data_IF_524717424288
#
_entry.id   IF_524717424288
#
_cell.length_a   1.000
_cell.length_b   1.000
_cell.length_c   1.000
_cell.angle_alpha   90.00
_cell.angle_beta   90.00
_cell.angle_gamma   90.00
#
_symmetry.space_group_name_H-M   'P 1'
#
loop_
_entity.id
_entity.type
_entity.pdbx_description
1 polymer ?
#
# COMPACT_ATOMS: atom_id res chain seq x y z
N UNK A 1 2.64 -13.05 -12.87
CA UNK A 1 2.16 -11.30 -12.54
C UNK A 1 2.85 -11.64 -11.05
N UNK A 2 3.60 -10.34 -10.69
CA UNK A 2 4.66 -10.37 -9.31
C UNK A 2 3.93 -10.34 -8.34
N UNK A 3 4.35 -11.60 -7.32
CA UNK A 3 4.45 -11.67 -6.09
C UNK A 3 5.54 -10.36 -5.81
N UNK A 4 5.12 -9.29 -5.73
CA UNK A 4 5.59 -8.08 -5.17
C UNK A 4 6.29 -8.04 -3.66
N UNK A 5 7.83 -8.49 -3.85
CA UNK A 5 8.59 -8.66 -2.75
C UNK A 5 8.83 -7.43 -1.77
N UNK A 6 9.17 -7.59 -0.70
CA UNK A 6 9.62 -6.16 -0.31
C UNK A 6 10.22 -5.16 -0.42
N UNK A 7 10.61 -5.21 -1.40
CA UNK A 7 11.45 -4.25 -2.21
C UNK A 7 10.97 -3.22 -3.25
N UNK A 8 9.58 -3.96 -4.19
CA UNK A 8 9.22 -3.37 -4.84
C UNK A 8 8.25 -1.97 -3.78
N UNK A 9 7.98 -2.18 -2.60
CA UNK A 9 7.17 -1.46 -1.58
C UNK A 9 8.22 -0.15 -1.80
N UNK A 10 9.59 -0.54 -1.43
CA UNK A 10 10.16 0.94 -1.30
C UNK A 10 10.50 1.38 -2.24
N UNK A 11 10.82 0.89 -3.29
CA UNK A 11 10.38 1.89 -4.43
C UNK A 11 9.07 2.24 -4.77
N UNK A 12 7.93 1.95 -4.03
CA UNK A 12 6.63 2.62 -4.20
C UNK A 12 6.24 3.56 -3.33
N UNK A 13 7.21 3.07 -2.26
CA UNK A 13 6.95 4.09 -0.83
C UNK A 13 6.92 5.43 -0.68
N UNK A 14 6.30 6.46 -0.65
CA UNK A 14 6.55 7.97 -0.22
C UNK A 14 7.21 8.09 0.95
N UNK A 15 7.91 9.03 0.97
CA UNK A 15 8.81 8.91 2.09
C UNK A 15 8.43 10.65 2.30
N UNK A 16 7.99 10.60 3.68
CA UNK A 16 7.17 11.70 4.06
C UNK A 16 8.33 12.28 5.19
N UNK A 17 9.35 11.46 5.58
CA UNK A 17 9.91 12.20 6.71
C UNK A 17 11.20 13.56 5.95
N UNK A 18 10.60 14.55 6.97
CA UNK A 18 11.99 15.50 6.60
C UNK A 18 12.73 15.55 7.77
N UNK A 19 13.96 16.29 7.29
CA UNK A 19 15.15 16.32 8.30
C UNK A 19 14.85 17.86 8.98
N UNK A 20 14.64 18.05 10.09
CA UNK A 20 14.86 19.00 10.82
C UNK A 20 16.04 19.99 10.82
N UNK A 21 15.95 21.03 10.55
CA UNK A 21 17.14 22.04 10.65
C UNK A 21 17.27 22.72 11.29
N UNK A 22 18.41 22.90 13.04
CA UNK A 22 18.58 23.48 13.97
C UNK A 22 18.78 24.71 13.92
N UNK A 23 17.91 25.93 14.53
CA UNK A 23 18.20 27.52 14.31
C UNK A 23 17.57 28.20 12.92
N UNK A 24 16.91 26.93 12.22
CA UNK A 24 16.21 27.25 11.05
C UNK A 24 14.52 27.51 10.68
N UNK A 25 14.09 28.56 12.32
CA UNK A 25 12.63 27.87 12.31
C UNK A 25 11.46 28.00 11.17
N UNK A 26 11.65 29.41 10.27
CA UNK A 26 11.26 29.38 9.05
C UNK A 26 10.96 27.97 8.36
N UNK A 27 12.22 27.89 8.23
CA UNK A 27 12.65 26.45 7.30
C UNK A 27 11.93 25.17 7.55
N UNK A 28 11.81 25.00 8.75
CA UNK A 28 11.16 23.79 9.10
C UNK A 28 9.63 24.33 9.62
N UNK A 29 9.08 25.43 9.69
CA UNK A 29 7.82 25.43 9.13
C UNK A 29 7.41 25.53 8.03
N UNK A 30 8.73 25.86 6.81
CA UNK A 30 8.24 24.97 5.59
C UNK A 30 7.71 23.86 5.19
N UNK A 31 8.62 22.82 5.49
CA UNK A 31 8.61 21.87 5.81
C UNK A 31 7.66 20.51 6.39
N UNK A 32 7.36 21.06 7.62
CA UNK A 32 6.36 20.52 8.43
C UNK A 32 4.60 20.16 7.99
N UNK A 33 4.47 21.41 7.30
CA UNK A 33 2.92 20.95 6.55
C UNK A 33 3.44 19.84 4.96
N UNK A 34 4.53 19.95 4.52
CA UNK A 34 4.98 18.64 3.37
C UNK A 34 5.09 17.96 4.17
N UNK A 35 5.81 17.16 5.06
CA UNK A 35 5.72 15.99 5.86
C UNK A 35 4.30 15.43 5.79
N UNK A 36 3.73 15.84 6.65
CA UNK A 36 2.02 15.48 6.83
C UNK A 36 1.24 15.45 5.46
N UNK A 37 1.52 16.04 4.24
CA UNK A 37 0.83 15.40 3.48
C UNK A 37 1.63 14.36 2.83
N UNK A 38 2.58 14.37 2.76
CA UNK A 38 3.42 13.34 2.47
C UNK A 38 3.09 12.26 2.94
N UNK A 39 2.83 12.09 4.30
CA UNK A 39 2.16 11.07 5.04
C UNK A 39 0.81 10.06 4.65
N UNK A 40 0.00 11.50 4.55
CA UNK A 40 -1.45 11.15 3.82
C UNK A 40 -1.11 10.61 2.44
N UNK A 41 -0.18 10.83 1.90
CA UNK A 41 -0.28 10.23 0.40
C UNK A 41 0.43 9.10 0.50
N UNK A 42 1.30 8.70 1.51
CA UNK A 42 1.78 7.46 1.58
C UNK A 42 0.74 6.41 2.05
N UNK A 43 -0.20 6.97 3.48
CA UNK A 43 -1.27 6.47 3.99
C UNK A 43 -2.22 5.99 2.52
N UNK A 44 -2.91 6.45 1.68
CA UNK A 44 -3.25 6.11 0.47
C UNK A 44 -2.63 5.17 0.13
N UNK A 45 -1.73 5.61 -0.32
CA UNK A 45 -1.01 4.68 -1.22
C UNK A 45 -0.88 3.24 -1.03
N UNK A 46 -0.36 2.74 0.63
CA UNK A 46 -0.51 1.93 1.66
C UNK A 46 -2.16 1.41 1.68
N UNK A 47 -2.74 1.79 1.65
CA UNK A 47 -4.13 1.67 1.99
C UNK A 47 -4.59 1.35 0.26
N UNK A 48 -4.59 1.44 -0.79
CA UNK A 48 -5.01 0.58 -2.20
C UNK A 48 -4.14 -0.43 -2.09
N UNK A 49 -2.86 -0.63 -1.87
CA UNK A 49 -1.70 -1.48 -2.28
C UNK A 49 -1.54 -2.56 -1.45
N UNK A 50 -1.35 -2.26 -0.38
CA UNK A 50 -0.86 -3.21 0.71
C UNK A 50 -1.94 -4.31 0.90
N UNK A 51 -3.33 -3.69 1.21
CA UNK A 51 -4.36 -4.14 1.58
C UNK A 51 -5.22 -4.68 0.47
N UNK A 52 -4.99 -4.86 -0.86
CA UNK A 52 -4.85 -5.93 -1.68
C UNK A 52 -4.17 -6.86 -2.06
N UNK A 53 -2.75 -6.63 -1.77
CA UNK A 53 -2.38 -7.66 -1.36
C UNK A 53 -2.00 -8.64 -0.36
N UNK A 54 -2.42 -8.16 0.51
CA UNK A 54 -2.97 -9.25 1.68
C UNK A 54 -4.33 -9.76 1.29
N UNK A 55 -5.19 -9.00 0.79
CA UNK A 55 -6.32 -9.69 0.32
C UNK A 55 -6.13 -11.04 -0.75
N UNK A 56 -5.20 -10.61 -1.62
CA UNK A 56 -4.86 -11.50 -2.71
C UNK A 56 -3.89 -12.89 -2.36
N UNK A 57 -3.32 -12.83 -0.49
CA UNK A 57 -2.34 -13.94 -0.67
C UNK A 57 -3.20 -14.53 0.12
N UNK A 58 -4.03 -14.00 1.40
CA UNK A 58 -5.39 -14.48 2.10
C UNK A 58 -5.82 -15.64 1.44
N UNK A 59 -6.56 -14.65 0.49
CA UNK A 59 -7.55 -15.57 -0.42
C UNK A 59 -6.56 -16.73 -1.83
N UNK A 60 -5.26 -16.08 -1.24
CA UNK A 60 -4.83 -17.17 -2.49
C UNK A 60 -4.85 -16.89 -4.16
N UNK A 61 -5.39 -16.00 -4.50
CA UNK A 61 -5.78 -15.65 -6.19
C UNK A 61 -4.70 -15.30 -6.66
N UNK A 62 -3.73 -14.40 -6.01
CA UNK A 62 -2.36 -14.72 -6.81
C UNK A 62 -2.38 -16.30 -7.46
N UNK A 63 -2.75 -17.56 -7.57
CA UNK A 63 -2.10 -18.30 -8.31
C UNK A 63 -3.28 -18.86 -9.63
N UNK A 64 -4.31 -17.67 -9.82
CA UNK A 64 -5.02 -18.11 -10.84
C UNK A 64 -4.09 -17.38 -11.76
N UNK A 65 -4.03 -18.80 -13.17
CA UNK A 65 -4.00 -18.44 -14.52
C UNK A 65 -4.94 -17.66 -15.42
N UNK A 66 -4.79 -16.17 -15.38
CA UNK A 66 -5.50 -15.56 -16.22
C UNK A 66 -4.58 -14.36 -16.90
N UNK A 67 -4.95 -13.89 -17.58
CA UNK A 67 -5.85 -12.59 -18.12
C UNK A 67 -7.02 -12.53 -18.19
N UNK A 68 -7.88 -11.50 -17.71
CA UNK A 68 -6.96 -10.52 -17.04
C UNK A 68 -6.51 -10.88 -15.62
N UNK A 69 -5.66 -10.44 -14.80
CA UNK A 69 -4.73 -10.54 -13.96
C UNK A 69 -6.17 -10.63 -12.87
N UNK A 70 -5.70 -12.20 -11.76
CA UNK A 70 -6.37 -11.87 -10.58
C UNK A 70 -7.18 -10.38 -9.94
N UNK A 71 -8.26 -10.63 -9.76
CA UNK A 71 -9.05 -9.90 -10.01
C UNK A 71 -9.40 -9.41 -8.14
N UNK A 72 -9.49 -8.30 -7.36
CA UNK A 72 -9.83 -8.16 -6.14
C UNK A 72 -11.44 -8.64 -5.77
N UNK A 73 -12.12 -8.42 -7.13
CA UNK A 73 -13.20 -9.84 -6.90
C UNK A 73 -13.21 -11.16 -6.72
N UNK A 74 -12.30 -11.35 -7.76
CA UNK A 74 -11.77 -13.37 -6.88
C UNK A 74 -11.51 -13.53 -5.77
N UNK A 75 -10.82 -12.43 -5.08
CA UNK A 75 -10.07 -12.58 -3.53
C UNK A 75 -11.48 -12.37 -2.78
N UNK A 76 -12.58 -11.72 -2.98
CA UNK A 76 -13.71 -11.05 -2.44
C UNK A 76 -14.33 -12.09 -2.29
N UNK A 77 -14.61 -12.57 -3.33
CA UNK A 77 -15.48 -14.16 -4.04
C UNK A 77 -15.22 -15.40 -2.84
N UNK A 78 -13.82 -15.46 -3.43
CA UNK A 78 -13.57 -16.92 -1.94
C UNK A 78 -13.75 -16.65 -0.67
N UNK A 79 -13.73 -15.66 -0.22
CA UNK A 79 -13.75 -14.93 1.47
C UNK A 79 -15.25 -15.14 1.77
N UNK A 80 -15.99 -14.79 0.63
CA UNK A 80 -17.67 -14.95 1.30
C UNK A 80 -17.69 -16.50 1.07
N UNK A 81 -17.36 -17.10 0.19
CA UNK A 81 -17.95 -18.73 -0.09
C UNK A 81 -16.86 -19.11 1.60
N UNK A 82 -15.86 -18.61 1.72
CA UNK A 82 -15.32 -19.51 3.26
C UNK A 82 -15.85 -19.20 4.00
N UNK A 83 -16.67 -18.27 4.28
CA UNK A 83 -17.55 -17.55 5.41
C UNK A 83 -19.18 -18.13 5.38
N UNK A 84 -19.80 -18.55 3.99
CA UNK A 84 -20.68 -19.49 4.22
C UNK A 84 -20.15 -21.13 4.98
N UNK A 85 -19.28 -21.67 3.80
CA UNK A 85 -18.46 -22.64 4.52
C UNK A 85 -18.42 -23.03 5.89
N UNK A 86 -17.66 -21.88 6.60
CA UNK A 86 -17.43 -22.08 8.34
C UNK A 86 -19.10 -21.59 8.97
N UNK A 87 -19.81 -21.55 8.37
CA UNK A 87 -21.22 -21.70 8.03
C UNK A 87 -22.24 -22.53 8.08
N UNK A 88 -21.47 -23.80 8.35
CA UNK A 88 -22.09 -24.79 7.53
C UNK A 88 -23.08 -24.90 5.66
N UNK A 89 -22.30 -23.84 5.32
CA UNK A 89 -22.79 -24.01 3.64
C UNK A 89 -23.96 -22.90 3.80
N UNK A 90 -24.43 -21.67 4.76
CA UNK A 90 -25.33 -20.71 5.17
C UNK A 90 -24.64 -19.46 5.12
N UNK A 91 -24.90 -18.96 3.76
CA UNK A 91 -24.74 -17.53 3.93
C UNK A 91 -25.66 -16.17 4.40
N UNK A 92 -26.45 -16.52 4.68
CA UNK A 92 -27.77 -16.28 5.43
C UNK A 92 -27.55 -15.92 6.40
N UNK A 93 -26.66 -17.17 7.18
CA UNK A 93 -25.86 -16.74 8.64
C UNK A 93 -24.67 -15.83 8.93
N UNK A 94 -23.99 -15.77 7.93
CA UNK A 94 -23.57 -14.52 7.94
C UNK A 94 -24.03 -12.71 7.73
N UNK A 95 -24.28 -12.23 8.61
CA UNK A 95 -24.73 -10.39 8.61
C UNK A 95 -24.14 -10.05 7.09
N UNK A 96 -23.54 -10.81 6.69
CA UNK A 96 -23.44 -9.50 5.14
C UNK A 96 -24.77 -8.93 4.79
N UNK A 97 -24.62 -7.35 4.58
CA UNK A 97 -25.70 -6.49 4.23
C UNK A 97 -24.97 -5.84 2.83
N UNK A 98 -25.89 -5.64 1.72
CA UNK A 98 -25.42 -4.71 0.86
C UNK A 98 -26.30 -4.13 1.29
N UNK A 99 -25.18 -2.77 1.46
CA UNK A 99 -25.92 -1.00 2.13
C UNK A 99 -26.41 -0.55 0.25
N UNK A 100 -27.56 -0.06 0.40
CA UNK A 100 -28.11 0.64 -0.79
C UNK A 100 -27.34 2.20 -1.03
N UNK A 101 -27.00 2.67 0.30
CA UNK A 101 -26.59 4.23 0.50
C UNK A 101 -25.35 4.23 -0.07
N UNK A 102 -24.47 3.55 -0.03
CA UNK A 102 -22.95 4.18 -0.57
C UNK A 102 -22.52 2.71 -1.22
N UNK A 103 -21.31 3.11 -2.28
CA UNK A 103 -20.97 2.27 -3.25
C UNK A 103 -19.72 1.08 -2.68
N UNK A 104 -20.05 1.10 -1.41
CA UNK A 104 -19.25 -0.02 -0.44
C UNK A 104 -19.59 -1.29 0.28
N UNK A 105 -19.58 -1.76 0.00
CA UNK A 105 -19.72 -3.60 0.53
C UNK A 105 -19.94 -3.04 2.33
N UNK A 106 -20.96 -3.09 3.22
CA UNK A 106 -20.82 -3.23 4.78
C UNK A 106 -21.02 -4.40 5.33
N UNK A 107 -19.78 -5.41 5.23
CA UNK A 107 -19.37 -6.23 5.99
C UNK A 107 -19.52 -6.08 7.84
N UNK A 108 -20.59 -6.87 8.30
CA UNK A 108 -20.81 -6.94 10.02
C UNK A 108 -20.91 -8.77 10.03
N UNK A 109 -19.77 -9.26 10.28
CA UNK A 109 -19.58 -10.31 11.01
C UNK A 109 -20.23 -10.94 11.98
N UNK A 110 -20.55 -10.10 13.15
CA UNK A 110 -21.11 -10.55 14.45
C UNK A 110 -19.91 -11.09 14.99
N UNK A 111 -18.66 -11.51 14.62
CA UNK A 111 -17.84 -11.98 15.25
C UNK A 111 -16.59 -11.22 15.34
N UNK A 112 -16.35 -10.19 15.35
CA UNK A 112 -14.98 -9.02 15.93
C UNK A 112 -15.38 -9.36 17.83
N UNK A 113 -14.57 -9.80 17.95
CA UNK A 113 -14.24 -10.14 19.81
C UNK A 113 -14.37 -8.54 20.16
N UNK A 114 -15.00 -8.87 20.99
CA UNK A 114 -15.22 -7.53 22.32
C UNK A 114 -14.11 -6.24 22.49
N UNK A 115 -13.25 -6.93 22.05
CA UNK A 115 -11.64 -5.59 22.11
C UNK A 115 -11.92 -5.28 20.73
N UNK A 116 -11.84 -5.70 19.14
CA UNK A 116 -11.69 -5.19 18.42
C UNK A 116 -13.38 -4.07 17.89
N UNK A 117 -13.91 -4.62 18.44
CA UNK A 117 -15.96 -4.06 18.93
C UNK A 117 -15.46 -2.66 18.83
N UNK A 118 -14.59 -2.75 20.09
CA UNK A 118 -14.11 -1.58 20.99
C UNK A 118 -13.28 -0.59 20.74
N UNK A 119 -12.36 -1.51 19.91
CA UNK A 119 -11.05 -0.45 19.29
C UNK A 119 -10.77 -0.70 17.91
N UNK A 120 -11.60 -0.30 16.52
CA UNK A 120 -11.75 -0.70 15.39
C UNK A 120 -10.21 -0.43 14.92
N UNK A 121 -9.48 0.44 15.22
CA UNK A 121 -8.30 0.45 14.65
C UNK A 121 -6.98 -0.44 15.69
N UNK A 122 -7.39 -1.39 16.79
CA UNK A 122 -6.52 -1.97 17.62
C UNK A 122 -7.03 -3.64 17.26
N UNK A 123 -5.50 -4.55 16.64
CA UNK A 123 -5.97 -5.60 16.43
C UNK A 123 -5.52 -6.53 17.61
N UNK A 124 -6.83 -7.61 18.13
CA UNK A 124 -6.33 -8.25 19.37
C UNK A 124 -5.67 -9.51 18.71
N UNK A 125 -4.47 -9.82 19.08
CA UNK A 125 -3.70 -11.31 19.04
C UNK A 125 -4.11 -12.37 18.79
N UNK A 126 -5.45 -12.81 18.89
CA UNK A 126 -6.55 -13.87 18.69
C UNK A 126 -6.82 -13.70 17.59
N UNK A 127 -7.65 -12.34 17.07
CA UNK A 127 -8.13 -12.65 16.08
C UNK A 127 -6.98 -12.14 14.84
N UNK A 128 -6.10 -12.37 15.22
CA UNK A 128 -4.92 -12.73 13.94
C UNK A 128 -4.78 -14.11 13.49
N UNK A 129 -5.34 -15.13 14.49
CA UNK A 129 -5.37 -16.46 13.73
C UNK A 129 -6.27 -16.70 12.68
N UNK A 130 -7.66 -15.35 12.73
CA UNK A 130 -8.76 -16.09 11.44
C UNK A 130 -8.33 -15.32 10.74
N UNK A 131 -7.91 -15.97 9.33
CA UNK A 131 -8.16 -15.63 8.35
C UNK A 131 -8.96 -14.46 7.36
N UNK A 132 -9.94 -14.98 8.07
CA UNK A 132 -11.82 -14.26 7.76
C UNK A 132 -11.54 -12.75 8.61
N UNK A 133 -11.42 -12.78 9.57
CA UNK A 133 -11.00 -11.44 10.35
C UNK A 133 -9.89 -10.33 9.49
N UNK A 134 -8.58 -10.94 9.34
CA UNK A 134 -7.88 -10.15 8.83
C UNK A 134 -8.29 -10.23 7.14
N UNK A 135 -8.99 -10.75 6.63
CA UNK A 135 -9.07 -10.09 5.17
C UNK A 135 -10.33 -9.40 5.53
N UNK A 136 -11.36 -9.01 6.45
CA UNK A 136 -12.26 -8.42 6.40
C UNK A 136 -11.72 -6.96 7.26
N UNK A 137 -10.38 -6.86 7.91
CA UNK A 137 -9.94 -5.51 8.12
C UNK A 137 -9.23 -5.54 6.92
N UNK A 138 -8.65 -5.84 5.95
CA UNK A 138 -8.06 -5.45 4.89
C UNK A 138 -9.06 -4.56 4.29
N UNK A 139 -10.28 -5.15 3.61
CA UNK A 139 -11.27 -4.93 2.90
C UNK A 139 -12.00 -3.49 3.59
N UNK A 140 -12.13 -3.74 5.05
CA UNK A 140 -12.72 -2.64 5.84
C UNK A 140 -11.54 -1.02 5.55
N UNK A 141 -10.13 -1.47 5.53
CA UNK A 141 -9.21 -0.47 5.52
C UNK A 141 -9.62 0.56 4.16
N UNK A 142 -9.06 -1.07 2.67
CA UNK A 142 -9.64 -0.61 1.72
C UNK A 142 -10.44 0.88 1.37
N UNK A 143 -11.90 0.03 1.73
CA UNK A 143 -13.08 0.72 1.62
C UNK A 143 -12.69 1.88 2.26
N UNK A 144 -12.23 1.85 3.39
CA UNK A 144 -12.05 3.69 4.32
C UNK A 144 -11.27 4.79 3.20
N UNK A 145 -9.79 3.72 2.84
CA UNK A 145 -9.04 4.60 1.70
C UNK A 145 -9.59 5.12 0.28
N UNK A 146 -10.45 4.23 0.13
CA UNK A 146 -11.34 4.90 -1.14
C UNK A 146 -11.88 6.14 -0.92
N UNK A 147 -12.68 5.80 0.38
CA UNK A 147 -13.66 7.09 0.54
C UNK A 147 -12.75 8.06 0.94
N UNK A 148 -11.66 7.79 1.59
CA UNK A 148 -10.81 9.37 2.04
C UNK A 148 -10.02 9.38 0.30
N UNK A 149 -9.40 8.54 -0.18
CA UNK A 149 -9.12 8.82 -1.38
C UNK A 149 -9.63 10.15 -2.30
N UNK A 150 -10.98 9.64 -2.36
CA UNK A 150 -11.68 10.43 -3.20
C UNK A 150 -11.74 12.36 -2.73
N UNK A 151 -12.43 11.89 -1.24
CA UNK A 151 -12.26 12.96 -0.77
C UNK A 151 -10.86 14.10 -0.70
N UNK A 152 -10.28 13.49 -0.56
CA UNK A 152 -8.95 14.39 -0.14
C UNK A 152 -7.73 14.95 -1.32
N UNK A 153 -7.76 13.14 -2.07
CA UNK A 153 -6.67 13.65 -3.15
C UNK A 153 -6.42 14.82 -4.19
N UNK A 154 -7.84 15.81 -4.08
CA UNK A 154 -7.68 17.15 -5.00
C UNK A 154 -6.71 17.82 -4.37
N UNK A 155 -7.02 18.13 -3.01
CA UNK A 155 -6.49 19.23 -2.25
C UNK A 155 -4.70 18.52 -2.12
N UNK A 156 -4.84 17.21 -1.54
CA UNK A 156 -3.38 16.62 -1.67
C UNK A 156 -2.51 16.70 -2.30
N UNK A 157 -3.31 16.98 -3.78
CA UNK A 157 -2.22 17.18 -4.91
C UNK A 157 -1.89 18.57 -5.27
N UNK A 158 -2.87 19.61 -5.54
CA UNK A 158 -2.42 20.63 -5.30
C UNK A 158 -1.63 21.27 -4.20
N UNK A 159 -1.96 21.25 -3.27
CA UNK A 159 -0.95 21.54 -2.10
C UNK A 159 0.39 20.98 -2.39
N UNK A 160 0.33 19.37 -2.25
CA UNK A 160 2.28 19.27 -2.49
C UNK A 160 2.32 19.78 -4.00
N UNK A 161 2.15 19.86 -4.89
CA UNK A 161 2.41 20.65 -5.86
C UNK A 161 2.84 22.31 -5.75
N UNK A 162 1.81 22.93 -5.05
CA UNK A 162 2.33 24.48 -4.78
C UNK A 162 3.68 24.93 -4.03
N UNK A 163 3.24 23.53 -2.88
CA UNK A 163 4.98 23.66 -2.00
C UNK A 163 5.97 23.38 -2.44
N UNK A 164 6.08 22.29 -3.64
CA UNK A 164 7.23 21.52 -4.20
C UNK A 164 7.35 22.79 -5.18
N UNK A 165 6.39 23.96 -5.89
CA UNK A 165 7.13 25.11 -6.51
C UNK A 165 7.75 25.98 -5.65
N UNK A 166 6.92 26.30 -4.25
CA UNK A 166 7.72 27.50 -3.29
C UNK A 166 9.01 26.58 -3.02
N UNK A 167 9.28 25.31 -2.66
CA UNK A 167 10.42 24.98 -2.33
C UNK A 167 11.38 25.13 -3.08
N UNK A 168 11.29 25.23 -4.08
CA UNK A 168 12.31 25.65 -5.56
C UNK A 168 13.68 26.85 -5.13
N UNK A 169 12.48 27.92 -4.28
CA UNK A 169 13.13 29.47 -3.80
C UNK A 169 13.29 29.31 -2.49
N UNK A 170 13.27 28.25 -1.77
CA UNK A 170 13.37 28.14 -0.27
C UNK A 170 14.39 28.97 0.19
N UNK A 171 15.89 28.56 -0.43
CA UNK A 171 17.15 29.09 0.24
C UNK A 171 17.06 30.66 -0.01
N UNK A 172 16.29 31.13 -1.02
CA UNK A 172 16.29 32.64 -1.27
C UNK A 172 15.33 33.30 -0.40
N UNK A 173 14.35 32.64 -0.09
CA UNK A 173 13.11 33.36 0.54
C UNK A 173 13.57 33.12 2.18
N UNK A 174 14.59 32.09 2.56
CA UNK A 174 14.91 32.26 3.78
C UNK A 174 16.20 32.75 3.97
N UNK A 175 16.74 33.56 3.25
CA UNK A 175 17.92 33.87 3.38
C UNK A 175 18.58 34.82 4.80
N UNK A 176 17.09 35.79 5.15
CA UNK A 176 18.00 36.18 6.51
C UNK A 176 17.88 35.46 7.72
N UNK A 177 16.93 34.05 7.87
CA UNK A 177 16.99 33.09 8.75
C UNK A 177 18.58 32.43 8.09
N UNK A 178 19.36 32.29 7.47
CA UNK A 178 20.26 31.59 6.79
C UNK A 178 21.62 32.44 7.40
N UNK A 179 21.35 33.30 7.14
CA UNK A 179 22.44 34.62 7.29
C UNK A 179 22.84 34.74 8.87
N UNK A 180 22.04 34.59 9.54
CA UNK A 180 22.65 33.93 10.96
C UNK A 180 23.29 33.53 11.59
N UNK A 181 23.20 32.15 11.08
CA UNK A 181 23.80 31.22 11.04
C UNK A 181 25.73 31.18 11.00
N UNK A 182 26.59 30.76 11.65
CA UNK A 182 28.26 30.23 11.05
C UNK A 182 28.08 29.78 9.78
N UNK A 183 28.85 29.73 9.14
CA UNK A 183 29.53 28.92 7.88
C UNK A 183 29.37 28.01 7.71
N UNK A 184 29.65 26.68 8.76
CA UNK A 184 29.40 25.31 8.90
C UNK A 184 27.56 25.10 9.22
N UNK A 185 27.38 25.77 10.47
CA UNK A 185 26.09 25.52 10.19
C UNK A 185 24.77 25.92 8.94
N UNK A 186 25.25 27.20 8.08
CA UNK A 186 24.59 27.49 7.05
C UNK A 186 24.79 26.44 5.93
N UNK A 187 25.91 25.93 5.84
CA UNK A 187 26.41 24.57 4.92
C UNK A 187 25.43 23.22 5.14
N UNK A 188 25.64 23.06 6.66
CA UNK A 188 24.26 22.05 7.14
C UNK A 188 22.81 22.54 6.32
N UNK A 189 22.69 23.37 6.67
CA UNK A 189 21.21 23.78 6.88
C UNK A 189 20.78 23.82 5.44
N UNK A 190 21.36 24.28 4.83
CA UNK A 190 21.65 24.39 2.81
C UNK A 190 21.30 23.17 2.32
N UNK A 191 22.31 22.06 2.79
CA UNK A 191 22.60 20.56 2.53
C UNK A 191 21.10 20.12 3.01
N UNK A 192 20.71 20.40 4.14
CA UNK A 192 19.15 19.69 4.60
C UNK A 192 17.78 20.00 3.65
N UNK A 193 17.99 20.94 3.42
CA UNK A 193 17.07 21.86 2.76
C UNK A 193 17.29 21.35 1.42
N UNK A 194 18.14 21.14 0.53
CA UNK A 194 18.48 20.72 -0.46
C UNK A 194 17.71 18.95 -0.93
N UNK A 195 17.92 18.64 0.49
CA UNK A 195 17.65 16.57 0.72
C UNK A 195 16.04 16.91 1.32
N UNK A 196 15.37 17.81 2.04
CA UNK A 196 14.19 17.53 2.21
C UNK A 196 13.33 18.48 0.71
N UNK A 197 13.57 19.60 -0.18
CA UNK A 197 13.58 19.65 -1.39
C UNK A 197 13.10 18.49 -2.14
N UNK A 198 14.48 17.46 -1.91
CA UNK A 198 14.64 16.64 -3.24
C UNK A 198 13.40 15.91 -2.92
N UNK A 199 13.48 15.01 -1.29
CA UNK A 199 12.28 14.66 -0.77
C UNK A 199 10.91 14.68 -1.01
N UNK A 200 10.50 15.75 -1.06
CA UNK A 200 8.81 16.52 -1.58
C UNK A 200 9.13 16.58 -2.96
N UNK A 201 10.21 16.76 -3.99
CA UNK A 201 9.93 16.64 -5.61
C UNK A 201 9.80 15.02 -5.69
N UNK A 202 10.54 14.40 -5.57
CA UNK A 202 10.53 12.70 -5.29
C UNK A 202 8.93 12.16 -4.66
N UNK A 203 8.32 12.90 -3.46
CA UNK A 203 6.73 12.37 -3.11
C UNK A 203 5.54 13.42 -4.25
N UNK A 204 6.26 13.95 -4.48
CA UNK A 204 5.13 14.54 -5.71
C UNK A 204 5.13 13.94 -6.91
N UNK A 205 6.40 13.34 -7.68
CA UNK A 205 6.27 12.70 -8.49
C UNK A 205 5.48 11.02 -8.57
N UNK A 206 5.57 10.66 -7.35
CA UNK A 206 4.49 9.38 -7.07
C UNK A 206 3.12 9.64 -7.07
N UNK A 207 2.80 10.75 -6.26
CA UNK A 207 1.23 10.98 -6.70
C UNK A 207 0.53 11.40 -7.96
N UNK A 208 1.45 10.89 -8.96
CA UNK A 208 0.02 10.90 -9.76
C UNK A 208 0.03 9.09 -9.86
N UNK A 209 0.70 8.47 -8.93
CA UNK A 209 0.75 6.88 -9.13
C UNK A 209 -0.67 6.59 -8.34
N UNK A 210 -0.61 7.36 -7.16
CA UNK A 210 -1.71 7.09 -6.06
C UNK A 210 -3.23 7.98 -6.90
N UNK A 211 -3.01 8.62 -7.50
CA UNK A 211 -4.12 9.35 -8.66
C UNK A 211 -5.30 7.98 -8.95
N UNK A 212 -3.95 7.19 -10.05
CA UNK A 212 -3.99 5.97 -10.42
C UNK A 212 -4.88 4.97 -9.79
N UNK A 213 -4.55 4.89 -8.73
CA UNK A 213 -4.95 3.88 -7.63
C UNK A 213 -6.30 4.06 -7.08
N UNK A 214 -6.62 5.20 -6.45
CA UNK A 214 -7.63 5.36 -6.31
C UNK A 214 -8.77 5.17 -7.68
N UNK A 215 -8.52 5.79 -8.94
CA UNK A 215 -8.99 5.87 -9.43
C UNK A 215 -9.38 4.11 -10.04
N UNK A 216 -8.83 3.50 -9.99
CA UNK A 216 -8.68 1.99 -9.76
C UNK A 216 -9.37 1.23 -8.82
N UNK A 217 -9.12 1.53 -7.67
CA UNK A 217 -10.09 1.41 -6.55
C UNK A 217 -11.38 1.31 -6.54
N UNK A 218 -11.66 2.84 -7.03
CA UNK A 218 -13.37 3.09 -6.67
C UNK A 218 -14.14 2.19 -8.04
N UNK A 219 -13.28 1.92 -9.34
CA UNK A 219 -13.97 0.83 -10.56
C UNK A 219 -13.99 -0.38 -9.57
N UNK A 220 -12.71 -0.96 -8.96
CA UNK A 220 -12.87 -1.99 -8.19
C UNK A 220 -14.05 -2.41 -7.59
N UNK A 221 -14.42 -1.27 -6.26
CA UNK A 221 -15.11 -1.48 -5.52
C UNK A 221 -16.97 -1.56 -6.48
N UNK A 222 -16.73 -0.55 -7.31
CA UNK A 222 -18.20 -0.53 -8.29
C UNK A 222 -18.50 -1.83 -8.92
N UNK A 223 -17.07 -2.76 -9.39
CA UNK A 223 -17.32 -3.74 -9.39
C UNK A 223 -17.52 -5.26 -8.60
N UNK A 224 -17.08 -4.54 -7.51
CA UNK A 224 -17.67 -5.70 -6.51
C UNK A 224 -18.72 -5.52 -6.57
N UNK A 225 -19.85 -4.82 -5.98
CA UNK A 225 -21.10 -4.31 -5.42
C UNK A 225 -21.81 -4.77 -6.37
N UNK A 226 -21.53 -4.70 -7.84
CA UNK A 226 -22.50 -5.06 -8.94
C UNK A 226 -22.36 -6.39 -8.95
N UNK A 227 -21.53 -7.52 -8.39
CA UNK A 227 -21.08 -8.59 -8.62
C UNK A 227 -21.78 -9.52 -7.12
N UNK A 228 -21.96 -8.89 -5.95
CA UNK A 228 -22.24 -9.40 -4.81
C UNK A 228 -23.47 -9.93 -4.61
N UNK A 229 -24.76 -9.42 -5.59
CA UNK A 229 -25.62 -10.72 -5.83
C UNK A 229 -25.86 -11.72 -6.23
N UNK A 230 -24.92 -11.84 -7.68
CA UNK A 230 -24.42 -12.73 -7.69
C UNK A 230 -23.40 -14.14 -6.94
N UNK A 231 -22.33 -13.50 -6.61
CA UNK A 231 -21.53 -14.18 -5.55
C UNK A 231 -22.51 -14.35 -4.33
N UNK A 232 -23.08 -13.64 -4.02
CA UNK A 232 -24.51 -14.51 -2.82
C UNK A 232 -25.33 -15.72 -3.27
N UNK A 233 -26.12 -15.51 -4.57
CA UNK A 233 -26.93 -16.58 -4.57
C UNK A 233 -25.90 -17.68 -5.15
N UNK A 234 -24.83 -17.93 -5.30
CA UNK A 234 -23.82 -19.36 -5.15
C UNK A 234 -23.26 -19.64 -4.05
N UNK A 235 -22.82 -19.04 -3.43
CA UNK A 235 -22.24 -18.80 -1.81
C UNK A 235 -22.83 -20.00 -1.04
N UNK A 236 -24.08 -20.25 -0.86
CA UNK A 236 -24.25 -21.45 -0.17
C UNK A 236 -24.29 -22.95 -1.47
N UNK A 237 -24.31 -22.62 -2.74
CA UNK A 237 -24.02 -24.45 -3.75
C UNK A 237 -22.48 -24.70 -3.39
N UNK A 238 -21.66 -23.07 -3.30
CA UNK A 238 -20.06 -23.46 -3.18
C UNK A 238 -19.77 -23.78 -2.27
N UNK A 239 -20.13 -23.03 -1.22
CA UNK A 239 -20.03 -23.48 0.01
C UNK A 239 -20.33 -24.71 0.59
N UNK A 240 -21.48 -25.67 0.34
CA UNK A 240 -21.59 -27.03 0.78
C UNK A 240 -20.57 -27.63 -0.03
N UNK A 241 -20.06 -27.47 -1.35
CA UNK A 241 -19.09 -28.23 -2.00
C UNK A 241 -18.14 -28.15 -0.48
N UNK A 242 -17.35 -27.11 -0.33
CA UNK A 242 -16.59 -26.80 0.73
C UNK A 242 -16.24 -27.64 1.81
N UNK A 243 -17.76 -28.18 2.46
CA UNK A 243 -17.51 -28.01 3.75
C UNK A 243 -17.67 -29.74 3.41
N UNK A 244 -18.11 -30.26 2.44
CA UNK A 244 -18.32 -31.97 1.95
C UNK A 244 -16.78 -32.03 2.01
N UNK A 245 -15.58 -31.46 1.72
CA UNK A 245 -14.08 -31.33 1.55
C UNK A 245 -13.77 -30.86 2.84
N UNK A 246 -13.96 -30.76 3.80
CA UNK A 246 -13.86 -30.27 4.73
C UNK A 246 -12.54 -28.83 4.72
N UNK A 247 -13.28 -28.25 4.18
CA UNK A 247 -12.15 -26.80 3.63
C UNK A 247 -12.96 -25.56 4.75
N UNK A 248 -12.03 -25.12 5.28
CA UNK A 248 -12.47 -24.12 6.75
C UNK A 248 -11.59 -22.69 6.11
N UNK A 249 -10.36 -23.07 5.63
CA UNK A 249 -9.63 -21.99 4.83
C UNK A 249 -9.53 -21.18 3.88
N UNK A 250 -8.95 -19.98 3.61
CA UNK A 250 -9.87 -19.02 2.25
C UNK A 250 -8.77 -19.82 0.89
N UNK A 251 -7.63 -20.29 1.42
CA UNK A 251 -6.83 -21.20 0.42
C UNK A 251 -7.29 -22.21 -0.31
N UNK A 252 -7.78 -23.35 0.69
CA UNK A 252 -8.54 -24.20 0.52
C UNK A 252 -9.74 -24.23 -0.58
N UNK A 253 -10.48 -23.30 0.29
CA UNK A 253 -11.89 -22.72 -0.99
C UNK A 253 -11.28 -22.97 -2.63
N UNK A 254 -10.12 -21.62 -2.21
CA UNK A 254 -9.91 -21.11 -3.31
C UNK A 254 -9.51 -21.76 -4.43
N UNK A 255 -8.41 -23.34 -3.85
CA UNK A 255 -8.25 -24.14 -4.79
C UNK A 255 -9.20 -25.09 -5.51
N UNK A 256 -9.81 -25.55 -4.39
CA UNK A 256 -10.88 -26.76 -5.13
C UNK A 256 -12.23 -26.24 -5.18
N UNK A 257 -12.86 -25.10 -4.97
CA UNK A 257 -14.11 -24.53 -5.66
C UNK A 257 -14.15 -23.03 -6.46
N UNK A 258 -12.64 -22.12 -6.52
CA UNK A 258 -12.88 -21.43 -7.68
C UNK A 258 -13.05 -21.99 -8.95
N UNK A 259 -13.92 -21.52 -10.34
CA UNK A 259 -13.75 -21.69 -11.63
C UNK A 259 -12.43 -21.45 -12.35
N UNK A 260 -11.66 -20.20 -12.41
CA UNK A 260 -10.63 -19.95 -12.67
C UNK A 260 -9.43 -21.10 -12.94
N UNK A 261 -8.87 -21.17 -13.80
CA UNK A 261 -7.85 -22.05 -14.25
C UNK A 261 -6.51 -21.42 -12.74
N UNK A 262 -5.71 -22.64 -12.73
CA UNK A 262 -4.80 -22.52 -11.47
C UNK A 262 -3.33 -22.91 -11.98
N UNK A 263 -2.28 -22.65 -11.42
CA UNK A 263 -1.12 -22.88 -11.47
C UNK A 263 -1.28 -24.50 -10.52
N UNK A 264 -0.42 -25.20 -10.96
CA UNK A 264 -0.42 -26.48 -10.21
C UNK A 264 1.17 -26.50 -8.84
N UNK A 265 0.76 -27.40 -8.58
CA UNK A 265 1.86 -27.59 -7.07
C UNK A 265 3.02 -27.24 -7.59
N UNK A 266 3.95 -27.47 -8.79
CA UNK A 266 5.02 -28.04 -9.38
C UNK A 266 5.26 -26.55 -9.71
N UNK A 267 4.48 -26.12 -10.86
CA UNK A 267 4.34 -24.38 -11.09
C UNK A 267 4.34 -23.24 -10.39
N UNK A 268 3.50 -23.19 -9.11
CA UNK A 268 3.67 -22.52 -8.03
C UNK A 268 4.82 -22.69 -7.31
N UNK A 269 5.58 -23.76 -6.92
CA UNK A 269 6.80 -24.24 -6.80
C UNK A 269 7.86 -23.26 -7.35
N UNK A 270 7.85 -23.34 -8.74
CA UNK A 270 8.76 -22.68 -9.74
C UNK A 270 8.80 -21.38 -9.83
N UNK A 271 7.10 -20.91 -9.90
CA UNK A 271 7.17 -19.60 -9.24
C UNK A 271 7.57 -19.03 -8.56
N UNK A 272 7.21 -19.58 -6.91
CA UNK A 272 8.55 -19.15 -5.91
C UNK A 272 9.71 -19.15 -6.12
N UNK A 273 9.96 -20.02 -6.16
CA UNK A 273 11.70 -20.23 -6.49
C UNK A 273 11.84 -19.00 -7.32
N UNK A 274 11.38 -18.80 -9.13
CA UNK A 274 11.69 -17.25 -9.73
C UNK A 274 11.51 -16.46 -8.95
N UNK A 275 10.41 -16.08 -8.17
CA UNK A 275 10.51 -14.66 -7.24
C UNK A 275 11.68 -14.57 -6.54
N UNK A 276 12.09 -15.66 -6.01
CA UNK A 276 12.99 -15.41 -4.86
C UNK A 276 14.13 -15.61 -5.97
N UNK A 277 14.61 -16.05 -6.89
CA UNK A 277 15.74 -15.15 -7.67
C UNK A 277 15.73 -13.90 -7.77
N UNK A 278 14.69 -13.45 -8.78
CA UNK A 278 14.86 -12.17 -9.15
C UNK A 278 15.29 -11.30 -7.68
N UNK A 279 14.51 -11.65 -6.91
CA UNK A 279 13.97 -10.78 -5.74
C UNK A 279 16.27 -10.89 -5.02
N UNK A 280 16.70 -11.77 -5.09
CA UNK A 280 18.41 -12.18 -5.17
C UNK A 280 19.03 -11.17 -5.85
N UNK A 281 18.80 -11.23 -7.46
CA UNK A 281 19.68 -10.75 -8.46
C UNK A 281 19.05 -8.87 -7.86
N UNK A 282 17.90 -8.51 -7.97
CA UNK A 282 18.10 -7.13 -7.82
C UNK A 282 18.58 -6.69 -6.42
N UNK A 283 19.06 -7.50 -5.33
CA UNK A 283 19.30 -7.28 -4.32
C UNK A 283 20.93 -6.68 -5.08
N UNK A 284 21.57 -7.99 -5.35
CA UNK A 284 23.17 -8.06 -5.57
C UNK A 284 23.34 -6.59 -6.70
N UNK A 285 21.95 -6.26 -7.73
CA UNK A 285 22.33 -4.82 -8.84
C UNK A 285 22.21 -3.77 -7.69
N UNK A 286 21.43 -3.86 -6.75
CA UNK A 286 21.12 -2.00 -5.91
C UNK A 286 22.24 -2.37 -4.94
N UNK A 287 23.20 -3.24 -4.10
CA UNK A 287 24.91 -3.54 -3.77
C UNK A 287 25.43 -3.08 -4.99
N UNK A 288 25.41 -3.13 -6.22
CA UNK A 288 26.52 -2.67 -6.99
C UNK A 288 26.33 -1.04 -7.50
N UNK A 289 24.57 -0.94 -7.49
CA UNK A 289 24.66 0.96 -8.00
C UNK A 289 25.09 1.23 -6.78
N UNK A 290 24.76 0.89 -5.59
CA UNK A 290 25.14 2.07 -4.01
C UNK A 290 26.92 1.75 -3.98
N UNK A 291 27.53 1.01 -4.65
CA UNK A 291 28.59 1.09 -4.73
C UNK A 291 29.37 1.85 -5.62
N UNK A 292 28.92 1.86 -6.82
CA UNK A 292 28.99 3.20 -7.90
C UNK A 292 28.90 4.29 -7.42
N UNK A 293 27.45 4.67 -6.49
CA UNK A 293 27.26 6.17 -6.20
C UNK A 293 28.18 6.34 -5.45
N UNK A 294 29.05 5.65 -4.27
CA UNK A 294 30.05 5.73 -3.04
C UNK A 294 31.33 5.99 -3.98
N UNK A 295 31.51 4.96 -4.92
CA UNK A 295 32.71 5.45 -5.97
C UNK A 295 32.70 6.97 -6.29
N UNK A 296 31.69 7.26 -7.07
CA UNK A 296 31.77 8.49 -7.49
C UNK A 296 31.34 9.61 -6.64
N UNK A 297 30.85 9.46 -5.21
CA UNK A 297 30.93 10.55 -4.46
C UNK A 297 32.33 10.98 -3.47
N UNK A 298 33.28 9.67 -3.47
CA UNK A 298 34.80 9.56 -3.14
C UNK A 298 35.76 10.68 -4.32
N UNK A 299 35.18 10.19 -5.69
CA UNK A 299 36.02 10.83 -6.71
C UNK A 299 35.53 12.31 -6.81
N UNK A 300 34.00 12.94 -6.52
CA UNK A 300 33.85 13.97 -6.07
C UNK A 300 34.57 15.19 -5.37
N UNK A 301 35.07 14.33 -4.22
CA UNK A 301 35.36 14.76 -3.10
C UNK A 301 36.84 15.15 -3.27
N UNK A 302 37.64 14.31 -4.08
CA UNK A 302 38.89 14.19 -4.58
C UNK A 302 39.21 15.15 -5.37
N UNK A 303 38.39 15.86 -6.24
CA UNK A 303 38.58 16.21 -7.13
C UNK A 303 37.82 18.02 -7.04
N UNK A 304 37.57 18.29 -5.78
CA UNK A 304 37.17 19.31 -4.71
C UNK A 304 38.31 20.07 -4.48
N UNK A 305 38.71 18.77 -3.53
CA UNK A 305 40.05 18.96 -2.38
C UNK A 305 40.72 19.54 -3.61
N UNK A 306 41.47 19.29 -4.99
CA UNK A 306 42.31 19.48 -5.47
C UNK A 306 42.04 20.96 -6.45
N UNK A 307 40.68 21.61 -6.39
CA UNK A 307 40.12 23.11 -6.96
C UNK A 307 40.56 23.66 -5.55
N UNK A 308 40.43 23.18 -4.44
CA UNK A 308 41.08 24.36 -3.30
C UNK A 308 42.39 24.36 -3.00
N UNK A 309 42.94 23.93 -3.38
CA UNK A 309 44.86 24.15 -3.57
C UNK A 309 45.44 24.49 -4.87
N UNK A 310 44.64 24.94 -5.64
CA UNK A 310 44.82 25.94 -6.37
C UNK A 310 44.50 27.33 -6.47
#
# INVERSE_FOLDING_TARGET
MGCGGSRDKADREIKSYMIWIPFAYDVNAFFSPCENLLETAEMLRAGFEDTTEIMHDLASTNYLKSPPPPTLIDAVKVWIWTLAANNEGDIGKCHLNADSSSPYLKVDLGNECSYCKNNPDIFHPECSQNQNAKFQKALQTYIKTCIEGVKQLPDLLKNLIDLAEKSKNLAENCKSCLDALSTLEKAKALSNIAKNSATLASGVSKLKNVQTLVTEAVKNMQDIVKQVPDILATANEVAKKAVDKKHTHLADVMQDCHPGDKYDAAQIKKLKEEAEKKRKQEEEEKKKKACLINKLLEAKKLLQSKSEKK
#
